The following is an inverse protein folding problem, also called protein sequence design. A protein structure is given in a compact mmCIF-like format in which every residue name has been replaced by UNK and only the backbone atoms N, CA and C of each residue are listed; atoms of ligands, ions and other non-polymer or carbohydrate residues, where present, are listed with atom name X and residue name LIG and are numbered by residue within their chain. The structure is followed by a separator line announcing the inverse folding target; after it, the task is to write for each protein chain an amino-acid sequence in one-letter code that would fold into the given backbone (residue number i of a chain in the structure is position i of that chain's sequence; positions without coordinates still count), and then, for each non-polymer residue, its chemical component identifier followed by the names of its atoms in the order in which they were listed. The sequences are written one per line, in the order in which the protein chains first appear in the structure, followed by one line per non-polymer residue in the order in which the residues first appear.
data_IF_569928555713
#
_entry.id   IF_569928555713
#
_cell.length_a   1.000
_cell.length_b   1.000
_cell.length_c   1.000
_cell.angle_alpha   90.00
_cell.angle_beta   90.00
_cell.angle_gamma   90.00
#
_symmetry.space_group_name_H-M   'P 1'
#
loop_
_entity.id
_entity.type
_entity.pdbx_description
1 polymer ?
#
# COMPACT_ATOMS: atom_id res chain seq x y z
N UNK A 1 -25.68 -7.06 -1.74
CA UNK A 1 -24.50 -5.90 -2.50
C UNK A 1 -25.08 -5.50 -3.79
N UNK A 2 -25.16 -3.85 -3.67
CA UNK A 2 -25.48 -3.24 -5.02
C UNK A 2 -24.81 -3.62 -5.72
N UNK A 3 -25.24 -4.00 -6.97
CA UNK A 3 -24.21 -3.82 -8.43
C UNK A 3 -24.04 -3.08 -9.18
N UNK A 4 -24.75 -1.63 -8.78
CA UNK A 4 -24.46 -0.44 -9.11
C UNK A 4 -23.37 0.22 -8.94
N UNK A 5 -23.02 0.33 -7.82
CA UNK A 5 -21.66 0.35 -6.95
C UNK A 5 -20.43 0.21 -7.93
N UNK A 6 -20.37 -1.40 -8.07
CA UNK A 6 -19.50 -1.84 -8.32
C UNK A 6 -19.23 -1.98 -10.05
N UNK A 7 -20.38 -1.28 -10.72
CA UNK A 7 -19.98 -1.35 -12.03
C UNK A 7 -18.76 -0.30 -12.52
N UNK A 8 -19.13 1.08 -11.81
CA UNK A 8 -17.83 1.92 -12.54
C UNK A 8 -16.39 1.37 -12.25
N UNK A 9 -15.83 0.27 -11.20
CA UNK A 9 -14.94 -0.59 -10.49
C UNK A 9 -14.54 -1.52 -11.88
N UNK A 10 -15.55 -2.68 -12.46
CA UNK A 10 -15.79 -3.39 -13.41
C UNK A 10 -15.68 -2.99 -14.40
N UNK A 11 -15.72 -1.93 -14.35
CA UNK A 11 -15.75 -0.79 -16.59
C UNK A 11 -14.13 -0.47 -16.07
N UNK A 12 -13.51 -0.21 -15.57
CA UNK A 12 -12.07 0.77 -15.15
C UNK A 12 -10.87 -0.60 -15.47
N UNK A 13 -11.75 -1.60 -14.79
CA UNK A 13 -10.93 -2.70 -14.67
C UNK A 13 -10.55 -3.18 -16.09
N UNK A 14 -11.74 -3.46 -16.83
CA UNK A 14 -11.71 -3.95 -18.41
C UNK A 14 -11.10 -3.49 -19.70
N UNK A 15 -10.96 -1.31 -19.01
CA UNK A 15 -10.48 -0.90 -19.78
C UNK A 15 -8.57 -1.31 -19.25
N UNK A 16 -8.53 -1.55 -18.17
CA UNK A 16 -7.21 -1.51 -17.78
C UNK A 16 -6.48 -3.10 -18.70
N UNK A 17 -7.68 -3.94 -18.66
CA UNK A 17 -7.15 -5.59 -18.99
C UNK A 17 -7.19 -4.69 -20.87
N UNK A 18 -8.20 -4.17 -21.76
CA UNK A 18 -7.51 -3.78 -22.63
C UNK A 18 -6.19 -3.43 -22.99
N UNK A 19 -5.98 -2.38 -22.14
CA UNK A 19 -4.72 -1.20 -22.41
C UNK A 19 -3.17 -2.93 -22.26
N UNK A 20 -3.72 -3.95 -21.05
CA UNK A 20 -2.20 -4.57 -21.12
C UNK A 20 -2.39 -5.42 -22.53
N UNK A 21 -3.98 -5.88 -22.95
CA UNK A 21 -3.56 -6.48 -24.70
C UNK A 21 -2.81 -5.33 -25.00
N UNK A 22 -3.08 -4.00 -25.62
CA UNK A 22 -2.15 -3.14 -26.23
C UNK A 22 -0.89 -3.37 -25.99
N UNK A 23 -0.37 -3.00 -24.00
CA UNK A 23 1.10 -3.01 -24.07
C UNK A 23 1.92 -4.17 -24.63
N UNK A 24 1.20 -5.18 -24.30
CA UNK A 24 1.95 -7.19 -24.81
C UNK A 24 2.27 -6.75 -26.90
N UNK A 25 1.15 -6.18 -27.24
CA UNK A 25 1.32 -6.12 -28.94
C UNK A 25 2.20 -5.20 -29.29
N UNK A 26 2.54 -4.13 -28.37
CA UNK A 26 3.70 -3.06 -28.34
C UNK A 26 4.99 -2.83 -27.45
N UNK A 27 5.20 -4.72 -27.40
CA UNK A 27 7.07 -4.62 -26.47
C UNK A 27 7.76 -4.59 -26.99
N UNK A 28 7.48 -4.57 -28.44
CA UNK A 28 8.83 -4.68 -29.39
C UNK A 28 9.12 -2.79 -29.89
N UNK A 29 8.67 -1.85 -28.87
CA UNK A 29 8.31 0.00 -29.34
C UNK A 29 8.13 0.11 -27.89
N UNK A 30 9.45 0.32 -27.48
CA UNK A 30 9.44 0.52 -25.71
C UNK A 30 8.88 2.26 -25.30
N UNK A 31 8.93 3.37 -26.63
CA UNK A 31 8.35 4.20 -27.09
C UNK A 31 7.26 3.96 -26.41
N UNK A 32 6.71 3.65 -27.33
CA UNK A 32 4.58 3.40 -27.53
C UNK A 32 4.06 2.97 -26.26
N UNK A 33 4.65 1.63 -25.33
CA UNK A 33 5.25 0.71 -24.12
C UNK A 33 4.82 2.33 -22.89
N UNK A 34 5.41 3.49 -23.50
CA UNK A 34 5.75 4.10 -22.10
C UNK A 34 4.33 4.94 -22.60
N UNK A 35 4.00 5.67 -23.81
CA UNK A 35 3.01 6.08 -23.69
C UNK A 35 1.40 5.03 -23.28
N UNK A 36 1.17 4.12 -23.58
CA UNK A 36 0.11 3.37 -22.86
C UNK A 36 0.26 3.53 -21.23
N UNK A 37 1.26 3.69 -20.79
CA UNK A 37 1.39 3.57 -19.64
C UNK A 37 0.97 4.93 -18.92
N UNK A 38 1.33 5.73 -19.54
CA UNK A 38 0.95 7.35 -18.95
C UNK A 38 -0.20 7.41 -19.25
N UNK A 39 -0.90 7.20 -20.47
CA UNK A 39 -2.76 6.79 -20.58
C UNK A 39 -3.05 6.09 -19.17
N UNK A 40 -2.33 5.01 -18.99
CA UNK A 40 -2.82 4.11 -18.21
C UNK A 40 -3.30 4.73 -16.82
N UNK A 41 -2.31 5.73 -16.61
CA UNK A 41 -1.83 5.93 -15.26
C UNK A 41 -2.96 7.58 -15.35
N UNK A 42 -3.08 7.97 -16.08
CA UNK A 42 -3.78 9.48 -16.49
C UNK A 42 -5.17 9.09 -15.89
N UNK A 43 -6.00 7.90 -16.45
CA UNK A 43 -7.27 7.22 -16.37
C UNK A 43 -7.40 6.70 -14.82
N UNK A 44 -6.26 6.16 -14.57
CA UNK A 44 -6.35 5.71 -12.73
C UNK A 44 -6.60 7.19 -12.35
N UNK A 45 -5.45 7.84 -12.21
CA UNK A 45 -5.86 9.15 -11.69
C UNK A 45 -7.21 9.97 -11.85
N UNK A 46 -7.82 9.72 -13.12
CA UNK A 46 -9.17 10.54 -12.95
C UNK A 46 -10.00 9.47 -11.97
N UNK A 47 -9.67 8.13 -12.47
CA UNK A 47 -11.23 7.69 -12.10
C UNK A 47 -11.08 7.42 -10.10
N UNK A 48 -9.88 7.48 -9.69
CA UNK A 48 -9.44 7.51 -7.96
C UNK A 48 -9.45 8.68 -7.32
N UNK A 49 -8.73 9.76 -7.92
CA UNK A 49 -9.04 10.87 -7.82
C UNK A 49 -10.16 11.91 -7.71
N UNK A 50 -11.04 11.34 -8.41
CA UNK A 50 -12.55 11.65 -8.89
C UNK A 50 -13.49 10.94 -7.84
N UNK A 51 -13.03 10.08 -7.23
CA UNK A 51 -14.49 8.79 -6.48
C UNK A 51 -15.51 9.47 -5.92
N UNK A 52 -14.91 10.62 -5.25
CA UNK A 52 -16.24 12.05 -4.85
C UNK A 52 -16.40 10.77 -3.47
N UNK A 53 -17.36 11.29 -2.83
CA UNK A 53 -17.51 10.45 -1.24
C UNK A 53 -17.48 8.59 -1.51
N UNK A 54 -16.72 7.86 -2.08
CA UNK A 54 -16.58 6.37 -2.13
C UNK A 54 -15.45 6.23 -1.35
N UNK A 55 -15.21 5.26 -0.55
CA UNK A 55 -13.93 4.48 0.44
C UNK A 55 -15.39 5.26 2.15
N UNK A 56 -14.50 4.43 3.33
CA UNK A 56 -15.23 4.65 4.45
C UNK A 56 -14.81 5.77 5.03
N UNK A 57 -13.51 5.94 4.59
CA UNK A 57 -12.37 7.26 5.38
C UNK A 57 -12.61 8.43 4.94
N UNK A 58 -13.39 8.41 4.03
CA UNK A 58 -13.35 9.50 3.23
C UNK A 58 -14.01 10.78 4.38
N UNK A 59 -14.80 10.68 4.66
CA UNK A 59 -15.44 11.70 5.60
C UNK A 59 -14.69 11.84 6.82
N UNK A 60 -13.66 11.41 7.27
CA UNK A 60 -12.90 11.98 8.22
C UNK A 60 -11.88 12.30 7.08
N UNK A 61 -11.16 12.47 6.28
CA UNK A 61 -10.54 13.59 5.70
C UNK A 61 -10.75 14.77 5.61
N UNK A 62 -12.31 14.25 5.03
CA UNK A 62 -13.11 15.61 4.46
C UNK A 62 -13.32 16.57 5.91
N UNK A 63 -13.59 16.12 6.39
CA UNK A 63 -13.73 17.33 8.00
C UNK A 63 -12.69 17.67 8.31
N UNK A 64 -11.46 16.73 8.24
CA UNK A 64 -10.17 16.89 8.84
C UNK A 64 -9.84 18.26 8.03
N UNK A 65 -9.86 18.18 6.63
CA UNK A 65 -9.57 19.15 6.03
C UNK A 65 -10.51 20.42 5.91
N UNK A 66 -11.37 20.09 6.32
CA UNK A 66 -12.41 21.87 7.01
C UNK A 66 -11.58 22.28 7.91
N UNK A 67 -11.28 21.69 9.02
CA UNK A 67 -10.18 22.48 10.06
C UNK A 67 -9.20 22.64 9.76
N UNK A 68 -8.40 22.18 8.80
CA UNK A 68 -6.83 22.29 8.43
C UNK A 68 -6.91 24.27 7.86
N UNK A 69 -5.47 24.61 9.09
CA UNK A 69 -5.85 26.22 8.50
C UNK A 69 -4.36 25.85 7.27
N UNK A 70 -4.69 27.55 7.26
CA UNK A 70 -3.64 28.32 6.30
C UNK A 70 -2.10 28.19 6.77
N UNK A 71 -1.11 28.05 5.60
CA UNK A 71 0.30 28.21 6.44
C UNK A 71 0.12 29.95 7.02
N UNK A 72 -0.66 30.39 7.12
CA UNK A 72 -0.24 31.63 7.92
C UNK A 72 -0.75 31.53 9.07
N UNK A 73 -1.42 31.01 9.30
CA UNK A 73 -2.58 30.22 10.26
C UNK A 73 -1.78 29.35 11.23
N UNK A 74 -1.18 28.27 10.45
CA UNK A 74 -0.31 27.19 10.80
C UNK A 74 0.57 27.69 11.69
N UNK A 75 1.74 28.67 10.64
CA UNK A 75 2.80 29.51 11.27
C UNK A 75 2.70 30.18 13.02
N UNK A 76 1.11 31.07 12.96
CA UNK A 76 0.97 31.67 14.34
C UNK A 76 -0.17 30.55 14.98
N UNK A 77 0.18 29.89 14.90
CA UNK A 77 -0.28 28.60 15.80
C UNK A 77 -1.94 28.52 15.75
N UNK A 78 -2.72 28.93 14.97
CA UNK A 78 -4.30 29.11 14.94
C UNK A 78 -5.06 28.30 14.30
N UNK A 79 -4.61 27.04 15.28
CA UNK A 79 -5.44 25.77 14.52
C UNK A 79 -5.72 25.01 15.98
N UNK A 80 -7.21 24.03 15.27
CA UNK A 80 -7.66 23.11 16.76
C UNK A 80 -6.00 22.11 16.97
N UNK A 81 -5.99 21.53 18.16
CA UNK A 81 -5.31 20.58 18.71
C UNK A 81 -5.87 19.67 17.99
N UNK A 82 -7.15 19.52 18.00
CA UNK A 82 -7.75 17.80 17.58
C UNK A 82 -7.83 17.68 16.01
N UNK A 83 -7.46 18.56 15.29
CA UNK A 83 -6.48 18.75 13.60
C UNK A 83 -5.05 18.28 13.97
N UNK A 84 -4.75 18.87 14.53
CA UNK A 84 -2.80 18.71 14.93
C UNK A 84 -2.94 17.46 14.53
N UNK A 85 -3.38 16.52 16.14
CA UNK A 85 -3.19 15.62 16.59
C UNK A 85 -3.89 14.16 15.84
N UNK A 86 -4.41 14.25 15.08
CA UNK A 86 -5.55 13.33 14.04
C UNK A 86 -4.42 12.45 13.41
N UNK A 87 -4.16 13.38 12.65
CA UNK A 87 -3.26 12.85 11.26
C UNK A 87 -1.82 13.66 11.60
N UNK A 88 -1.04 12.69 10.92
CA UNK A 88 0.90 12.88 11.02
C UNK A 88 1.16 14.15 10.81
N UNK A 89 2.15 14.46 10.84
CA UNK A 89 2.53 15.51 10.22
C UNK A 89 2.59 16.06 8.66
N UNK A 90 3.07 15.05 8.25
CA UNK A 90 3.32 14.89 6.61
C UNK A 90 2.17 15.11 5.75
N UNK A 91 0.73 14.67 6.36
CA UNK A 91 -0.43 15.13 6.19
C UNK A 91 -0.91 15.79 5.93
N UNK A 92 -0.61 16.96 7.40
CA UNK A 92 -1.70 17.22 7.59
C UNK A 92 -0.71 18.78 7.19
N UNK A 93 0.67 18.81 6.50
CA UNK A 93 1.22 19.99 6.03
C UNK A 93 0.61 20.03 4.09
N UNK A 94 0.78 18.91 3.80
CA UNK A 94 -0.14 18.59 2.72
C UNK A 94 -1.75 19.33 2.66
N UNK A 95 -2.38 19.31 3.44
CA UNK A 95 -3.85 19.70 3.88
C UNK A 95 -3.45 21.45 3.87
N UNK A 96 -2.29 21.93 4.79
CA UNK A 96 -2.13 23.67 4.86
C UNK A 96 -1.85 23.73 3.33
N UNK A 97 -1.20 23.63 2.63
CA UNK A 97 -0.58 23.80 1.25
C UNK A 97 -1.53 23.64 0.52
N UNK A 98 -2.27 23.30 0.55
CA UNK A 98 -3.81 22.91 -0.19
C UNK A 98 -4.77 23.94 -0.10
N UNK A 99 -4.92 24.38 1.38
CA UNK A 99 -5.84 25.48 2.15
C UNK A 99 -5.09 26.86 1.16
N UNK A 100 -3.85 26.87 1.52
CA UNK A 100 -3.01 28.59 1.49
C UNK A 100 -3.31 28.36 -0.10
N UNK A 101 -3.26 27.34 -0.99
CA UNK A 101 -3.62 27.05 -1.91
C UNK A 101 -5.47 27.98 -2.55
N UNK A 102 -5.84 27.84 -1.82
CA UNK A 102 -7.19 27.93 -1.94
C UNK A 102 -8.01 26.68 -2.60
N UNK A 103 -7.13 25.04 -2.84
CA UNK A 103 -8.12 23.99 -3.08
C UNK A 103 -9.18 23.50 -2.17
N UNK A 104 -10.13 23.43 -2.91
CA UNK A 104 -10.95 22.80 -2.39
C UNK A 104 -10.82 21.17 -1.69
N UNK A 105 -11.83 20.44 -1.34
CA UNK A 105 -10.75 19.13 -0.27
C UNK A 105 -11.07 17.85 -1.46
N UNK A 106 -11.93 18.17 -2.89
CA UNK A 106 -11.34 17.23 -3.99
C UNK A 106 -10.62 17.44 -4.91
N UNK A 107 -9.98 18.96 -5.25
CA UNK A 107 -8.91 19.18 -5.69
C UNK A 107 -7.94 18.60 -5.21
N UNK A 108 -7.77 19.25 -3.77
CA UNK A 108 -6.70 18.72 -2.86
C UNK A 108 -6.41 16.65 -2.88
N UNK A 109 -7.86 15.99 -2.76
CA UNK A 109 -7.67 14.79 -2.98
C UNK A 109 -6.76 14.21 -4.35
N UNK A 110 -7.72 14.96 -5.47
CA UNK A 110 -7.11 14.39 -6.96
C UNK A 110 -5.81 14.95 -6.99
N UNK A 111 -5.28 16.20 -6.40
CA UNK A 111 -3.77 16.49 -6.65
C UNK A 111 -2.70 15.38 -6.17
N UNK A 112 -3.61 14.95 -4.59
CA UNK A 112 -2.40 13.56 -3.72
C UNK A 112 -2.61 12.83 -4.37
N UNK A 113 -3.79 12.10 -5.12
CA UNK A 113 -3.68 10.64 -5.79
C UNK A 113 -2.61 11.20 -7.16
N UNK A 114 -2.64 12.16 -8.08
CA UNK A 114 -1.83 12.66 -8.89
C UNK A 114 0.23 12.56 -8.68
N UNK A 115 0.07 13.01 -7.37
CA UNK A 115 1.39 12.96 -6.74
C UNK A 115 1.72 11.33 -6.37
N UNK A 116 0.95 10.65 -6.01
CA UNK A 116 0.85 9.33 -6.30
C UNK A 116 1.45 8.31 -7.85
N UNK A 117 0.13 8.81 -8.51
CA UNK A 117 0.54 8.78 -9.95
C UNK A 117 1.97 8.23 -10.18
N UNK A 118 2.73 9.78 -9.58
CA UNK A 118 3.82 9.92 -10.50
C UNK A 118 4.89 8.95 -9.71
N UNK A 119 4.35 8.83 -8.25
CA UNK A 119 5.47 7.64 -7.75
C UNK A 119 5.43 6.55 -8.49
N UNK A 120 4.26 6.05 -8.82
CA UNK A 120 3.94 4.87 -9.07
C UNK A 120 4.62 4.68 -10.76
N UNK A 121 4.48 5.61 -11.65
CA UNK A 121 5.04 5.91 -12.66
C UNK A 121 6.55 5.58 -12.85
N UNK A 122 7.33 6.46 -11.98
CA UNK A 122 8.78 5.93 -11.73
C UNK A 122 9.03 4.27 -10.99
N UNK A 123 8.38 4.06 -9.92
CA UNK A 123 8.39 2.94 -9.46
C UNK A 123 8.34 1.78 -10.59
N UNK A 124 6.82 1.44 -11.33
CA UNK A 124 6.75 0.36 -12.30
C UNK A 124 7.85 0.56 -13.64
N UNK A 125 8.28 1.85 -14.25
CA UNK A 125 9.28 1.83 -15.37
C UNK A 125 10.73 1.25 -14.62
N UNK A 126 10.91 1.53 -13.42
CA UNK A 126 12.08 0.76 -12.68
C UNK A 126 12.40 -0.83 -12.73
N UNK A 127 10.97 -1.24 -12.42
CA UNK A 127 10.85 -2.52 -11.71
C UNK A 127 10.21 -3.98 -12.55
N UNK A 128 9.76 -3.12 -13.72
CA UNK A 128 9.39 -3.92 -15.04
C UNK A 128 9.09 -3.40 -16.14
N UNK A 129 9.32 -4.27 -17.75
CA UNK A 129 8.47 -4.14 -18.65
C UNK A 129 7.14 -3.67 -19.33
N UNK A 130 6.54 -4.74 -18.34
CA UNK A 130 4.87 -4.42 -18.44
C UNK A 130 4.16 -3.57 -17.63
N UNK A 131 4.27 -2.48 -17.63
CA UNK A 131 4.16 -1.27 -16.52
C UNK A 131 2.17 -1.32 -16.33
N UNK A 132 1.60 -1.32 -17.21
CA UNK A 132 0.11 -1.43 -17.47
C UNK A 132 -0.16 -3.03 -16.71
N UNK A 133 0.27 -4.11 -16.79
CA UNK A 133 0.33 -5.15 -16.45
C UNK A 133 0.18 -4.92 -14.58
N UNK A 134 1.41 -4.39 -14.41
CA UNK A 134 1.91 -4.13 -12.79
C UNK A 134 0.55 -3.45 -12.52
N UNK A 135 0.25 -1.90 -13.05
CA UNK A 135 -0.84 -1.27 -12.55
C UNK A 135 -1.90 -1.81 -12.36
N UNK A 136 -2.79 -2.86 -13.43
CA UNK A 136 -3.97 -3.86 -12.98
C UNK A 136 -3.85 -4.09 -11.69
N UNK A 137 -2.44 -5.37 -11.68
CA UNK A 137 -2.42 -5.74 -10.29
C UNK A 137 -2.15 -4.77 -9.40
N UNK A 138 -1.69 -4.09 -9.15
CA UNK A 138 -1.39 -3.25 -8.26
C UNK A 138 -3.26 -2.64 -7.83
N UNK A 139 -3.84 -2.32 -8.71
CA UNK A 139 -5.16 -1.78 -8.91
C UNK A 139 -6.04 -2.98 -8.38
N UNK A 140 -6.06 -3.95 -8.83
CA UNK A 140 -7.01 -5.14 -8.36
C UNK A 140 -7.11 -5.49 -7.06
N UNK A 141 -5.71 -5.78 -6.27
CA UNK A 141 -4.74 -5.82 -5.32
C UNK A 141 -4.79 -4.94 -4.20
N UNK A 142 -4.71 -3.99 -3.91
CA UNK A 142 -4.53 -2.52 -2.93
C UNK A 142 -4.92 -1.31 -3.54
N UNK A 143 -4.59 -0.75 -4.44
CA UNK A 143 -4.39 0.11 -5.48
C UNK A 143 -5.80 0.85 -5.33
N UNK A 144 -6.83 0.12 -5.32
CA UNK A 144 -8.31 0.80 -4.89
C UNK A 144 -8.53 1.17 -3.29
N UNK A 145 -7.71 -0.24 -2.74
CA UNK A 145 -8.21 0.61 -1.30
C UNK A 145 -7.22 1.32 -0.80
N UNK A 146 -5.74 1.45 -0.95
CA UNK A 146 -4.89 2.28 -0.24
C UNK A 146 -5.55 4.05 -1.22
N UNK A 147 -5.90 4.01 -2.20
CA UNK A 147 -6.20 5.53 -2.45
C UNK A 147 -7.58 5.70 -2.49
N UNK A 148 -8.52 4.54 -2.18
CA UNK A 148 -10.19 5.21 -1.79
C UNK A 148 -10.25 5.37 -0.56
N UNK A 149 -9.51 4.59 0.38
CA UNK A 149 -9.64 4.89 1.53
C UNK A 149 -9.03 4.32 2.31
N UNK A 150 -7.63 4.92 2.26
CA UNK A 150 -6.13 4.59 2.99
C UNK A 150 -5.14 5.88 2.44
N UNK A 151 -5.65 6.68 2.15
CA UNK A 151 -4.89 8.15 1.47
C UNK A 151 -3.44 8.11 1.99
N UNK A 152 -3.52 8.13 3.60
CA UNK A 152 -1.72 8.67 4.40
C UNK A 152 -1.07 7.18 4.14
N UNK A 153 -1.70 5.78 4.21
CA UNK A 153 -0.78 4.68 4.23
C UNK A 153 -0.52 4.62 2.33
N UNK A 154 -0.87 4.88 1.76
CA UNK A 154 -0.83 4.95 0.03
C UNK A 154 0.50 5.39 0.03
N UNK A 155 0.79 6.85 0.80
CA UNK A 155 2.03 7.12 0.58
C UNK A 155 3.30 6.73 1.47
N UNK A 156 2.93 6.41 2.69
CA UNK A 156 4.12 5.69 3.27
C UNK A 156 4.49 3.94 2.76
N UNK A 157 3.05 3.35 1.92
CA UNK A 157 3.59 2.14 1.32
C UNK A 157 4.46 2.65 -0.13
N UNK A 158 3.78 3.66 -0.89
CA UNK A 158 4.61 4.03 -2.09
C UNK A 158 6.18 4.56 -1.62
N UNK A 159 6.50 5.28 -1.00
CA UNK A 159 8.25 6.03 -0.13
C UNK A 159 8.66 4.50 0.10
N UNK A 160 8.18 3.23 0.51
CA UNK A 160 8.59 2.05 0.85
C UNK A 160 9.07 1.12 -0.70
N UNK A 161 8.14 1.08 -1.39
CA UNK A 161 8.28 0.80 -2.80
C UNK A 161 9.54 1.57 -3.42
N UNK A 162 9.45 3.05 -3.46
CA UNK A 162 10.74 3.73 -4.31
C UNK A 162 11.83 3.11 -3.18
N UNK A 163 12.18 3.27 -1.50
CA UNK A 163 13.33 2.90 -1.32
C UNK A 163 13.77 1.30 -1.20
N UNK A 164 13.15 0.61 -1.70
CA UNK A 164 13.84 -0.45 -2.53
C UNK A 164 15.04 -1.22 -3.08
N UNK A 165 15.30 0.20 -3.96
CA UNK A 165 16.14 0.16 -4.57
C UNK A 165 17.56 0.41 -3.84
N UNK A 166 17.27 0.84 -2.82
CA UNK A 166 18.41 1.33 -1.38
C UNK A 166 18.90 0.04 -0.87
N UNK A 167 17.88 -0.64 -0.42
CA UNK A 167 18.05 -2.08 -0.42
C UNK A 167 18.99 -2.31 -0.93
N UNK A 168 18.34 -2.78 -2.16
CA UNK A 168 19.55 -3.39 -3.35
C UNK A 168 21.01 -3.01 -3.40
N UNK A 169 21.29 -1.69 -3.57
CA UNK A 169 22.48 -1.04 -3.53
C UNK A 169 23.01 -0.65 -1.87
N UNK A 170 22.77 -1.27 -0.90
CA UNK A 170 23.03 -1.57 0.53
C UNK A 170 23.09 0.12 1.12
N UNK A 171 22.03 0.61 0.59
CA UNK A 171 22.71 2.37 1.18
C UNK A 171 21.07 2.53 2.51
N UNK A 172 21.82 1.89 3.65
CA UNK A 172 20.95 2.29 4.70
C UNK A 172 20.27 3.47 5.00
N UNK A 173 21.00 4.29 4.72
CA UNK A 173 20.79 5.99 5.54
C UNK A 173 19.67 6.11 4.42
N UNK A 174 19.40 6.49 3.11
CA UNK A 174 18.84 6.79 1.59
C UNK A 174 17.52 5.75 1.95
N UNK A 175 17.61 4.57 2.66
CA UNK A 175 16.33 3.63 3.06
C UNK A 175 16.02 4.08 4.21
N UNK A 176 16.28 4.52 5.35
CA UNK A 176 15.48 4.38 6.67
C UNK A 176 14.92 6.29 6.45
N UNK A 177 15.92 7.06 5.71
CA UNK A 177 15.17 8.52 5.25
C UNK A 177 14.15 8.65 4.37
N UNK A 178 13.98 7.92 3.31
CA UNK A 178 12.64 7.29 2.72
C UNK A 178 11.73 6.79 3.37
N UNK A 179 12.13 5.62 4.47
CA UNK A 179 10.68 5.66 4.84
C UNK A 179 10.31 6.30 6.55
N UNK A 180 11.20 7.33 6.40
CA UNK A 180 11.21 8.17 8.27
C UNK A 180 10.35 9.09 7.24
N UNK A 181 10.72 9.74 6.20
CA UNK A 181 9.61 10.37 5.52
C UNK A 181 8.31 9.71 5.28
N UNK A 182 8.11 8.91 4.98
CA UNK A 182 7.16 7.76 4.93
C UNK A 182 5.87 7.77 6.09
N UNK A 183 7.11 7.63 7.37
CA UNK A 183 6.39 7.60 8.99
C UNK A 183 5.64 9.14 9.24
N UNK A 184 5.99 10.23 8.20
CA UNK A 184 5.27 11.12 8.72
C UNK A 184 3.89 11.73 7.99
N UNK A 185 3.68 10.34 6.97
CA UNK A 185 2.25 10.12 6.21
C UNK A 185 1.43 9.02 6.94
N UNK A 186 2.01 7.74 7.19
CA UNK A 186 1.36 6.89 8.42
C UNK A 186 2.44 6.17 9.04
N UNK A 187 2.21 6.02 9.98
CA UNK A 187 2.91 5.13 10.92
C UNK A 187 3.45 4.17 10.67
N UNK A 188 3.03 2.60 9.82
CA UNK A 188 3.22 1.95 9.34
C UNK A 188 4.67 1.93 8.59
N UNK A 189 4.89 3.15 8.16
CA UNK A 189 6.70 3.46 7.65
C UNK A 189 7.40 2.66 9.11
N UNK A 190 7.51 2.52 10.02
CA UNK A 190 8.42 2.35 11.24
C UNK A 190 8.50 0.33 10.67
N UNK A 191 7.32 -0.36 10.63
CA UNK A 191 7.47 -1.35 10.31
C UNK A 191 8.51 -2.16 8.76
N UNK A 192 8.39 -0.78 8.16
CA UNK A 192 9.56 -0.91 6.97
C UNK A 192 10.69 -0.84 7.34
N UNK A 193 10.81 0.10 8.27
CA UNK A 193 12.28 0.62 8.70
C UNK A 193 12.89 -0.76 8.98
N UNK A 194 12.17 -1.13 10.38
CA UNK A 194 12.39 -2.33 10.76
C UNK A 194 13.07 -4.00 9.65
N UNK A 195 11.96 -3.68 8.58
CA UNK A 195 11.89 -4.81 7.48
C UNK A 195 13.57 -4.78 7.23
N UNK A 196 14.29 -3.66 7.13
CA UNK A 196 16.10 -3.60 6.22
C UNK A 196 16.02 -4.84 6.07
N UNK A 197 17.30 -5.44 7.66
CA UNK A 197 17.84 -6.82 7.60
C UNK A 197 17.08 -8.03 7.01
N UNK A 198 15.82 -7.75 7.54
CA UNK A 198 15.01 -9.26 6.48
C UNK A 198 14.94 -9.35 4.97
N UNK A 199 14.85 -7.88 4.33
CA UNK A 199 15.08 -8.00 3.06
C UNK A 199 15.88 -8.39 2.46
N UNK A 200 17.33 -8.31 3.27
CA UNK A 200 18.59 -8.67 2.54
C UNK A 200 18.66 -10.15 3.20
N UNK A 201 18.12 -10.87 4.04
CA UNK A 201 18.62 -12.43 4.49
C UNK A 201 18.57 -12.98 3.11
N UNK A 202 19.10 -13.96 2.51
CA UNK A 202 19.20 -14.81 1.52
C UNK A 202 18.87 -16.04 2.41
N UNK A 203 17.33 -16.50 1.55
CA UNK A 203 16.60 -17.59 2.10
C UNK A 203 16.51 -19.11 1.05
N UNK A 204 17.00 -19.93 2.21
CA UNK A 204 17.31 -21.33 1.33
C UNK A 204 16.10 -21.98 1.04
N UNK A 205 15.70 -22.69 -0.11
CA UNK A 205 14.28 -23.27 -0.18
C UNK A 205 14.24 -24.48 1.32
N UNK A 206 14.51 -24.80 1.51
CA UNK A 206 14.34 -25.54 2.94
C UNK A 206 13.72 -24.48 4.09
N UNK A 207 13.80 -23.35 4.34
CA UNK A 207 13.46 -22.23 5.09
C UNK A 207 11.88 -22.14 4.21
N UNK A 208 12.39 -21.16 3.01
CA UNK A 208 10.54 -21.04 2.53
C UNK A 208 9.53 -21.89 2.41
N UNK A 209 10.51 -23.40 2.51
CA UNK A 209 9.17 -24.12 2.85
C UNK A 209 8.59 -24.43 4.17
N UNK A 210 9.78 -24.33 5.69
CA UNK A 210 9.20 -24.18 6.97
C UNK A 210 8.46 -23.16 6.92
N UNK A 211 8.71 -21.91 6.20
CA UNK A 211 7.97 -20.49 6.31
C UNK A 211 6.14 -20.94 5.85
N UNK A 212 6.53 -21.74 4.55
CA UNK A 212 5.25 -22.27 3.93
C UNK A 212 4.55 -22.78 4.79
N UNK A 213 5.02 -23.66 5.42
CA UNK A 213 4.43 -25.43 6.63
C UNK A 213 3.45 -23.89 7.33
N UNK A 214 4.88 -23.10 8.61
CA UNK A 214 4.15 -22.56 9.60
C UNK A 214 3.26 -21.90 9.43
N UNK A 215 2.78 -20.84 8.11
CA UNK A 215 1.83 -20.26 7.83
C UNK A 215 0.67 -20.78 7.60
N UNK A 216 0.54 -22.11 6.93
CA UNK A 216 -0.37 -22.95 6.53
C UNK A 216 -0.99 -23.87 7.91
N UNK A 217 -0.10 -24.21 8.73
CA UNK A 217 -0.36 -24.56 10.05
C UNK A 217 -1.37 -23.65 10.55
N UNK A 218 -0.62 -21.63 10.96
CA UNK A 218 -1.48 -20.95 11.38
C UNK A 218 -2.79 -20.74 10.87
N UNK A 219 -3.05 -21.12 9.66
CA UNK A 219 -4.31 -20.85 8.95
C UNK A 219 -5.41 -21.78 9.11
N UNK A 220 -4.73 -23.47 9.03
CA UNK A 220 -5.52 -24.50 9.29
C UNK A 220 -6.26 -24.32 10.85
N UNK A 221 -4.89 -24.22 11.59
CA UNK A 221 -5.49 -24.03 12.90
C UNK A 221 -6.64 -22.79 13.75
N UNK A 222 -6.59 -22.19 12.11
CA UNK A 222 -7.05 -20.56 12.79
C UNK A 222 -6.43 -20.17 14.04
N UNK A 223 -5.05 -20.46 14.59
CA UNK A 223 -4.37 -19.62 15.39
C UNK A 223 -4.56 -18.38 15.13
N UNK A 224 -5.44 -17.40 16.63
CA UNK A 224 -5.18 -16.20 16.31
C UNK A 224 -3.98 -15.78 16.65
N UNK A 225 -2.92 -15.39 16.34
CA UNK A 225 -1.46 -15.13 16.23
C UNK A 225 -1.55 -13.44 16.98
N UNK A 226 -2.52 -12.93 16.16
CA UNK A 226 -2.70 -11.44 16.43
C UNK A 226 -3.02 -10.95 17.40
N UNK A 227 -4.08 -11.88 17.97
CA UNK A 227 -4.82 -11.62 19.86
C UNK A 227 -3.98 -11.80 20.71
N UNK A 228 -3.00 -12.82 20.57
CA UNK A 228 -1.50 -13.59 21.62
C UNK A 228 -0.74 -11.85 21.55
N UNK A 229 -0.30 -11.52 20.43
CA UNK A 229 0.12 -10.36 20.42
C UNK A 229 -0.23 -9.12 21.27
N UNK A 230 -1.22 -8.75 20.54
CA UNK A 230 -1.84 -7.73 20.89
C UNK A 230 -2.37 -7.67 22.53
N UNK A 231 -2.94 -8.89 22.88
CA UNK A 231 -3.13 -9.17 24.50
C UNK A 231 -1.83 -8.87 25.31
N UNK A 232 -0.71 -9.89 24.66
CA UNK A 232 0.86 -8.93 25.01
C UNK A 232 1.12 -7.58 25.39
N UNK A 233 0.91 -6.75 24.03
CA UNK A 233 1.03 -5.68 24.03
C UNK A 233 -0.05 -4.71 24.78
N UNK A 234 -1.13 -5.02 25.02
CA UNK A 234 -1.94 -4.77 26.08
C UNK A 234 -1.51 -4.29 27.84
N UNK A 235 -1.05 -5.65 27.98
CA UNK A 235 -0.69 -6.33 29.14
C UNK A 235 0.77 -5.14 29.87
N UNK A 236 1.15 -5.39 28.66
CA UNK A 236 2.93 -5.00 29.20
C UNK A 236 3.54 -3.85 28.28
N UNK A 237 2.68 -3.15 27.36
CA UNK A 237 2.85 -1.98 26.70
C UNK A 237 2.65 -0.41 27.38
N UNK A 238 2.29 -0.44 28.29
CA UNK A 238 1.80 0.59 29.01
C UNK A 238 0.11 1.34 28.70
N UNK A 239 -0.07 2.31 29.48
CA UNK A 239 -1.13 3.36 28.89
C UNK A 239 -1.83 3.74 27.81
N UNK A 240 -0.71 3.92 27.22
CA UNK A 240 -0.76 4.81 25.85
C UNK A 240 -1.08 3.86 24.94
N UNK A 241 -0.16 2.49 24.76
CA UNK A 241 -0.32 1.63 23.83
C UNK A 241 -1.34 0.68 24.05
N UNK A 242 -2.26 0.74 25.56
CA UNK A 242 -3.44 0.18 25.75
C UNK A 242 -4.15 1.21 25.69
N UNK A 243 -4.60 2.24 25.66
CA UNK A 243 -5.45 2.71 24.76
C UNK A 243 -5.88 2.79 23.05
N UNK A 244 -4.72 2.62 22.49
CA UNK A 244 -4.55 2.55 21.22
C UNK A 244 -5.45 0.91 20.92
N UNK A 245 -4.63 -0.02 20.97
CA UNK A 245 -5.08 -1.15 20.95
C UNK A 245 -6.51 -1.48 21.66
N UNK A 246 -6.81 -0.82 22.53
CA UNK A 246 -8.37 -0.92 23.17
C UNK A 246 -9.23 -0.42 21.91
N UNK A 247 -8.86 0.35 20.91
CA UNK A 247 -9.77 1.07 20.32
C UNK A 247 -9.95 -0.17 19.22
N UNK A 248 -8.78 -0.89 19.01
CA UNK A 248 -8.60 -1.62 17.87
C UNK A 248 -9.06 -3.09 18.09
N UNK A 249 -8.54 -3.99 19.31
CA UNK A 249 -9.30 -4.87 19.66
C UNK A 249 -10.79 -5.19 19.86
N UNK A 250 -11.60 -4.28 20.03
CA UNK A 250 -12.94 -4.10 19.50
C UNK A 250 -13.56 -4.57 18.49
N UNK A 251 -12.76 -4.08 17.42
CA UNK A 251 -13.15 -4.10 15.66
C UNK A 251 -12.41 -5.23 15.47
N UNK A 252 -11.68 -6.19 15.97
CA UNK A 252 -10.41 -7.33 15.60
C UNK A 252 -11.48 -8.42 16.27
N UNK A 253 -11.72 -8.27 17.52
CA UNK A 253 -12.32 -9.85 17.91
C UNK A 253 -13.70 -10.16 17.38
N UNK A 254 -14.65 -8.76 16.80
CA UNK A 254 -15.85 -8.77 16.10
C UNK A 254 -15.45 -9.17 14.72
N UNK A 255 -14.24 -9.53 14.29
CA UNK A 255 -13.75 -9.88 12.63
C UNK A 255 -13.22 -11.05 12.57
N UNK A 256 -14.07 -12.62 13.27
CA UNK A 256 -14.25 -13.96 13.44
C UNK A 256 -13.96 -13.64 11.62
N UNK A 257 -13.90 -13.40 10.69
CA UNK A 257 -14.08 -12.92 9.01
C UNK A 257 -12.28 -13.18 8.88
N UNK A 258 -11.57 -12.30 9.31
CA UNK A 258 -9.74 -11.73 9.12
C UNK A 258 -9.14 -13.37 9.68
N UNK A 259 -9.66 -14.75 10.44
CA UNK A 259 -9.29 -15.99 10.31
C UNK A 259 -10.09 -16.91 9.43
N UNK A 260 -10.77 -16.08 8.52
CA UNK A 260 -11.52 -17.14 7.51
C UNK A 260 -10.57 -17.33 6.55
N UNK A 261 -10.13 -18.44 5.61
CA UNK A 261 -9.52 -18.85 4.70
C UNK A 261 -10.10 -18.12 3.35
N UNK A 262 -10.27 -16.81 3.47
CA UNK A 262 -11.05 -16.34 2.08
C UNK A 262 -10.07 -16.38 0.59
N UNK A 263 -10.66 -15.91 -0.61
CA UNK A 263 -10.43 -16.84 -2.03
C UNK A 263 -8.50 -15.99 -2.12
N UNK A 264 -8.42 -14.51 -1.41
CA UNK A 264 -7.07 -13.81 -1.14
C UNK A 264 -6.48 -15.18 -0.83
N UNK A 265 -6.25 -15.61 0.60
CA UNK A 265 -5.36 -15.93 1.30
C UNK A 265 -4.86 -17.28 -0.08
N UNK A 266 -5.75 -17.99 -0.29
CA UNK A 266 -5.74 -19.40 -1.40
C UNK A 266 -4.83 -18.82 -2.71
N UNK A 267 -5.25 -17.36 -3.04
CA UNK A 267 -4.39 -16.94 -4.13
C UNK A 267 -3.11 -16.75 -4.12
N UNK A 268 -2.76 -16.20 -2.59
CA UNK A 268 -1.53 -15.60 -2.47
C UNK A 268 -0.93 -17.01 -1.85
N UNK A 269 -1.29 -18.56 -1.68
CA UNK A 269 -0.29 -19.33 -0.75
C UNK A 269 -0.11 -19.74 -2.39
N UNK A 270 -1.51 -19.74 -3.42
CA UNK A 270 -0.94 -20.65 -4.91
C UNK A 270 -0.02 -19.94 -5.59
N UNK A 271 0.51 -18.50 -5.39
CA UNK A 271 1.42 -17.45 -5.58
C UNK A 271 2.42 -17.93 -5.26
N UNK A 272 2.53 -18.45 -3.64
CA UNK A 272 3.40 -18.52 -3.20
C UNK A 272 4.67 -19.80 -3.74
N UNK A 273 3.49 -20.34 -3.72
CA UNK A 273 3.99 -22.18 -4.70
C UNK A 273 4.57 -22.09 -5.75
N UNK A 274 4.12 -21.63 -6.59
CA UNK A 274 4.32 -21.51 -8.10
C UNK A 274 5.61 -20.50 -8.21
N UNK A 275 5.61 -19.28 -7.36
CA UNK A 275 6.83 -18.38 -7.04
C UNK A 275 8.39 -19.05 -6.75
N UNK A 276 8.24 -19.89 -5.78
CA UNK A 276 9.41 -20.32 -5.16
C UNK A 276 9.59 -21.88 -5.53
N UNK A 277 8.77 -22.86 -5.82
CA UNK A 277 8.77 -24.26 -5.81
C UNK A 277 8.62 -24.71 -7.26
N UNK A 278 8.06 -23.67 -8.40
CA UNK A 278 7.52 -24.15 -9.42
C UNK A 278 8.55 -23.70 -10.66
N UNK A 279 9.42 -22.84 -10.02
CA UNK A 279 10.67 -22.15 -11.33
C UNK A 279 10.37 -22.66 -12.80
N UNK A 280 10.65 -23.86 -12.72
CA UNK A 280 10.99 -24.79 -14.16
C UNK A 280 10.07 -24.78 -15.14
N UNK A 281 8.88 -24.63 -14.55
CA UNK A 281 7.95 -24.17 -15.02
C UNK A 281 7.05 -23.02 -15.64
N UNK A 282 7.61 -22.34 -15.43
CA UNK A 282 7.32 -20.70 -15.89
C UNK A 282 8.96 -19.66 -16.13
N UNK A 283 9.95 -20.56 -15.91
CA UNK A 283 11.32 -20.09 -16.08
C UNK A 283 11.28 -18.80 -15.34
N UNK A 284 10.87 -18.45 -14.54
CA UNK A 284 10.24 -17.17 -13.78
C UNK A 284 11.62 -16.61 -12.55
N UNK A 285 12.18 -17.97 -12.17
CA UNK A 285 12.85 -17.98 -10.70
C UNK A 285 14.61 -17.05 -10.86
N UNK A 286 14.75 -17.60 -12.00
CA UNK A 286 16.48 -17.42 -11.46
C UNK A 286 16.99 -16.24 -11.63
N UNK A 287 16.47 -14.70 -12.03
CA UNK A 287 17.00 -13.71 -12.50
C UNK A 287 16.00 -12.44 -11.47
N UNK A 288 14.91 -13.55 -10.54
CA UNK A 288 14.76 -12.46 -9.54
C UNK A 288 15.62 -12.22 -8.19
N UNK A 289 15.88 -10.94 -8.16
CA UNK A 289 16.61 -10.29 -6.81
C UNK A 289 16.22 -11.02 -5.00
N UNK A 290 17.04 -11.17 -4.17
CA UNK A 290 16.75 -11.60 -2.89
C UNK A 290 15.52 -10.36 -2.15
N UNK A 291 15.71 -9.21 -2.60
CA UNK A 291 14.65 -8.19 -1.95
C UNK A 291 13.55 -8.40 -3.03
N UNK A 292 13.07 -8.40 -3.49
CA UNK A 292 12.05 -8.87 -4.26
C UNK A 292 11.29 -10.08 -3.69
N UNK A 293 11.87 -11.12 -3.26
CA UNK A 293 11.80 -12.29 -3.06
C UNK A 293 11.25 -12.36 -1.41
N UNK A 294 12.20 -11.39 -0.98
CA UNK A 294 11.85 -11.77 0.75
C UNK A 294 10.77 -10.39 1.20
N UNK A 295 10.81 -9.36 -0.39
CA UNK A 295 9.14 -8.19 0.05
C UNK A 295 8.04 -9.55 -0.08
N UNK A 296 8.19 -10.41 -0.96
CA UNK A 296 6.67 -11.31 -1.59
C UNK A 296 7.02 -12.55 0.15
N UNK A 297 7.78 -13.03 0.50
CA UNK A 297 7.99 -13.45 1.79
C UNK A 297 7.39 -12.66 3.41
N UNK A 298 7.68 -11.59 3.20
CA UNK A 298 7.24 -11.10 4.07
C UNK A 298 5.78 -10.59 4.19
N UNK A 299 4.86 -10.01 2.94
CA UNK A 299 3.76 -10.04 2.23
C UNK A 299 3.19 -11.62 2.42
N UNK A 300 3.29 -12.90 2.22
CA UNK A 300 2.42 -13.79 2.39
C UNK A 300 2.67 -14.03 4.43
N UNK A 301 3.29 -13.83 4.68
CA UNK A 301 3.63 -13.93 6.15
C UNK A 301 2.23 -12.59 7.26
N UNK A 302 1.92 -11.87 6.01
CA UNK A 302 1.50 -10.61 6.83
C UNK A 302 -0.43 -10.91 6.21
N UNK A 303 -0.34 -11.68 5.24
CA UNK A 303 -1.39 -12.03 4.44
C UNK A 303 -2.88 -13.05 4.93
#
# INVERSE_FOLDING_TARGET
MDLSISVPYFCFMAILVMLVFVEFNLQNHNHRTKYVFIFSLFLFTLFVGLKGWTGMDVMMYYENYQEAPTLGEFVLGHYSKDWYTDFEIGFNLFEVLAKTLGMSYWQFQFVYVLIDSIILFYFFRRETNYCVLALLIYFIWWGWVFHAEQLRNANSVLLFMMSLKYVRNKQVFSYVLLNLLGMTFHTTSLFYIMAYPLLRITLTKNQLLWIFTVVMLIFIFRIKFINIVLTGLYTYGGQHIASKIQKYYINIVYADSYYNIGMRKIIVCFAYIMFFFAPNYFKVSKNIDNVTKNVFVIYFILV
#
